data_IF_331025563859
#
_entry.id   IF_331025563859
#
_cell.length_a   1.000
_cell.length_b   1.000
_cell.length_c   1.000
_cell.angle_alpha   90.00
_cell.angle_beta   90.00
_cell.angle_gamma   90.00
#
_symmetry.space_group_name_H-M   'P 1'
#
loop_
_entity.id
_entity.type
_entity.pdbx_description
1 polymer ?
#
# COMPACT_ATOMS: atom_id res chain seq x y z
N UNK A 1 6.18 -15.58 -8.39
CA UNK A 1 7.33 -14.57 -7.45
C UNK A 1 7.80 -15.90 -7.38
N UNK A 2 9.57 -15.29 -7.82
CA UNK A 2 10.93 -16.05 -7.23
C UNK A 2 10.84 -16.45 -6.16
N UNK A 3 11.19 -17.40 -5.12
CA UNK A 3 11.41 -17.35 -3.45
C UNK A 3 12.31 -16.12 -3.30
N UNK A 4 13.48 -16.09 -3.69
CA UNK A 4 14.38 -15.11 -2.98
C UNK A 4 13.89 -13.67 -2.50
N UNK A 5 12.12 -13.17 -3.61
CA UNK A 5 12.14 -11.98 -4.21
C UNK A 5 10.94 -11.50 -2.96
N UNK A 6 10.57 -13.15 -2.52
CA UNK A 6 9.36 -13.39 -1.46
C UNK A 6 10.14 -12.98 -0.30
N UNK A 7 11.06 -13.64 -0.03
CA UNK A 7 12.16 -14.04 1.17
C UNK A 7 12.48 -12.47 1.42
N UNK A 8 12.83 -11.82 0.35
CA UNK A 8 13.40 -10.27 0.82
C UNK A 8 12.27 -9.38 1.19
N UNK A 9 10.85 -9.59 0.05
CA UNK A 9 9.66 -9.00 0.53
C UNK A 9 9.36 -8.99 1.87
N UNK A 10 9.25 -9.93 2.59
CA UNK A 10 9.25 -10.39 3.69
C UNK A 10 9.95 -9.82 4.99
N UNK A 11 11.17 -10.21 4.32
CA UNK A 11 12.20 -9.04 5.33
C UNK A 11 12.29 -7.82 5.53
N UNK A 12 12.09 -6.82 4.22
CA UNK A 12 11.46 -5.36 4.09
C UNK A 12 10.28 -5.13 5.21
N UNK A 13 9.13 -5.79 5.27
CA UNK A 13 7.85 -6.16 5.75
C UNK A 13 8.16 -6.38 7.04
N UNK A 14 8.95 -6.52 7.87
CA UNK A 14 9.42 -6.80 8.90
C UNK A 14 8.66 -6.00 10.04
N UNK A 15 8.98 -4.62 9.59
CA UNK A 15 8.88 -3.35 10.89
C UNK A 15 6.93 -3.08 10.81
N UNK A 16 6.31 -3.01 9.23
CA UNK A 16 5.28 -3.35 9.19
C UNK A 16 3.97 -4.37 9.78
N UNK A 17 4.50 -5.68 9.44
CA UNK A 17 4.73 -6.81 10.15
C UNK A 17 4.07 -6.89 11.94
N UNK A 18 5.04 -5.79 12.26
CA UNK A 18 4.86 -5.65 13.85
C UNK A 18 3.75 -4.86 14.52
N UNK A 19 3.45 -3.82 13.01
CA UNK A 19 2.39 -2.99 13.94
C UNK A 19 1.18 -3.49 13.40
N UNK A 20 0.95 -5.04 12.84
CA UNK A 20 -0.40 -5.72 11.97
C UNK A 20 -0.42 -6.32 13.70
N UNK A 21 -1.40 -5.83 14.71
CA UNK A 21 -1.88 -6.41 15.75
C UNK A 21 -2.12 -8.52 15.63
N UNK A 22 -3.08 -8.19 14.40
CA UNK A 22 -3.40 -9.55 14.06
C UNK A 22 -2.74 -10.63 13.26
N UNK A 23 -2.55 -11.91 13.70
CA UNK A 23 -1.95 -12.78 13.02
C UNK A 23 -2.53 -13.33 11.83
N UNK A 24 -4.01 -13.03 11.41
CA UNK A 24 -4.00 -13.38 9.95
C UNK A 24 -3.89 -12.36 9.02
N UNK A 25 -3.96 -11.17 9.81
CA UNK A 25 -3.13 -9.46 8.54
C UNK A 25 -2.01 -9.74 8.78
N UNK A 26 -1.14 -10.03 9.43
CA UNK A 26 0.55 -10.44 9.41
C UNK A 26 1.05 -11.34 8.25
N UNK A 27 -0.05 -12.45 8.03
CA UNK A 27 0.50 -13.72 7.23
C UNK A 27 -0.28 -12.95 5.61
N UNK A 28 -1.21 -11.97 5.63
CA UNK A 28 -2.05 -12.22 4.44
C UNK A 28 -1.13 -10.74 3.73
N UNK A 29 -0.63 -9.87 4.79
CA UNK A 29 0.23 -8.44 4.00
C UNK A 29 1.02 -8.65 2.88
N UNK A 30 1.91 -9.42 3.59
CA UNK A 30 3.37 -9.72 2.59
C UNK A 30 2.51 -10.52 0.95
N UNK A 31 1.59 -11.45 1.06
CA UNK A 31 0.77 -11.63 -0.15
C UNK A 31 0.15 -10.86 -0.81
N UNK A 32 -0.56 -10.20 -0.33
CA UNK A 32 -1.05 -8.89 -0.55
C UNK A 32 -0.23 -7.85 -1.65
N UNK A 33 1.24 -7.73 -0.98
CA UNK A 33 1.70 -6.55 -1.52
C UNK A 33 2.52 -7.51 -2.51
N UNK A 34 2.85 -8.44 -2.44
CA UNK A 34 3.37 -9.56 -3.58
C UNK A 34 2.17 -9.24 -4.77
N UNK A 35 0.86 -9.65 -4.63
CA UNK A 35 0.20 -8.93 -5.75
C UNK A 35 0.31 -7.49 -6.19
N UNK A 36 0.25 -6.64 -5.79
CA UNK A 36 0.66 -5.50 -6.10
C UNK A 36 1.46 -5.17 -6.84
N UNK A 37 2.65 -5.21 -6.67
CA UNK A 37 4.12 -5.53 -7.23
C UNK A 37 4.48 -6.51 -8.64
N UNK A 38 3.74 -7.27 -8.13
CA UNK A 38 4.22 -8.60 -9.05
C UNK A 38 3.83 -8.30 -10.50
N UNK A 39 3.80 -9.12 -11.32
CA UNK A 39 3.42 -9.50 -12.56
C UNK A 39 2.21 -9.20 -13.16
N UNK A 40 1.01 -8.09 -13.94
CA UNK A 40 0.08 -7.62 -14.72
C UNK A 40 -0.24 -6.60 -14.46
N UNK A 41 -1.23 -6.69 -15.41
CA UNK A 41 -1.40 -5.18 -15.30
C UNK A 41 -2.30 -4.26 -14.61
N UNK A 42 -3.47 -5.17 -14.46
CA UNK A 42 -4.36 -5.02 -13.18
C UNK A 42 -3.74 -5.27 -11.83
N UNK A 43 -4.34 -4.34 -11.26
CA UNK A 43 -3.54 -4.58 -9.52
C UNK A 43 -5.34 -4.85 -8.78
N UNK A 44 -6.05 -4.92 -9.13
CA UNK A 44 -7.29 -5.30 -8.31
C UNK A 44 -7.35 -6.65 -7.59
N UNK A 45 -7.99 -7.01 -6.78
CA UNK A 45 -8.17 -8.27 -5.75
C UNK A 45 -8.38 -9.23 -6.69
N UNK A 46 -9.56 -9.32 -7.66
CA UNK A 46 -9.71 -10.67 -8.73
C UNK A 46 -8.72 -10.80 -9.53
N UNK A 47 -7.86 -10.05 -10.59
CA UNK A 47 -6.52 -10.49 -11.46
C UNK A 47 -5.84 -10.85 -10.67
N UNK A 48 -5.24 -10.26 -8.68
CA UNK A 48 -4.35 -10.97 -7.96
C UNK A 48 -5.08 -11.88 -7.49
N UNK A 49 -6.12 -12.23 -7.31
CA UNK A 49 -6.07 -13.87 -6.90
C UNK A 49 -6.32 -15.18 -8.05
N UNK A 50 -6.96 -14.47 -9.51
CA UNK A 50 -6.32 -15.04 -10.38
C UNK A 50 -5.24 -15.97 -10.90
N UNK A 51 -3.93 -15.14 -10.16
CA UNK A 51 -2.55 -15.21 -10.70
C UNK A 51 -1.79 -16.02 -9.13
N UNK A 52 -2.55 -15.83 -8.14
CA UNK A 52 -1.80 -16.26 -7.20
C UNK A 52 -2.25 -17.74 -6.96
N UNK A 53 -1.52 -18.64 -6.52
CA UNK A 53 -1.44 -20.19 -6.29
C UNK A 53 -2.02 -20.50 -4.84
N UNK A 54 -1.96 -19.52 -3.68
CA UNK A 54 -1.77 -20.23 -2.40
C UNK A 54 -3.21 -19.44 -1.55
N UNK A 55 -3.72 -18.47 -2.23
CA UNK A 55 -4.37 -17.44 -1.99
C UNK A 55 -5.91 -17.21 -2.62
N UNK A 56 -7.12 -16.88 -2.16
CA UNK A 56 -8.19 -16.99 -3.04
C UNK A 56 -8.35 -15.63 -2.69
N UNK A 57 -9.73 -14.86 -3.76
CA UNK A 57 -10.11 -13.51 -3.79
C UNK A 57 -10.93 -13.32 -2.57
N UNK A 58 -11.42 -14.12 -1.92
CA UNK A 58 -12.26 -13.47 -0.31
C UNK A 58 -11.08 -13.28 0.71
N UNK A 59 -9.90 -14.37 0.81
CA UNK A 59 -8.99 -13.66 1.86
C UNK A 59 -7.97 -12.46 1.45
N UNK A 60 -7.70 -12.51 0.36
CA UNK A 60 -7.35 -10.92 -0.16
C UNK A 60 -8.77 -9.50 -0.30
N UNK A 61 -9.69 -9.95 -0.05
CA UNK A 61 -10.64 -9.09 -0.06
C UNK A 61 -10.99 -8.79 0.90
N UNK A 62 -10.73 -9.51 2.30
CA UNK A 62 -11.08 -9.75 3.41
C UNK A 62 -9.57 -9.16 4.22
N UNK A 63 -8.29 -9.13 3.40
CA UNK A 63 -7.55 -8.32 4.59
C UNK A 63 -7.93 -7.24 4.39
N UNK A 64 -8.22 -6.63 3.09
CA UNK A 64 -8.54 -4.92 2.40
C UNK A 64 -9.66 -4.55 3.02
N UNK A 65 -10.79 -5.06 2.88
CA UNK A 65 -12.02 -4.69 3.26
C UNK A 65 -12.62 -4.98 4.28
N UNK A 66 -11.98 -6.02 5.17
CA UNK A 66 -13.07 -6.28 6.17
C UNK A 66 -12.38 -6.43 7.50
N UNK A 67 -12.91 -5.27 8.35
CA UNK A 67 -12.60 -5.07 9.85
C UNK A 67 -12.39 -3.82 9.98
N UNK A 68 -13.40 -2.59 9.90
CA UNK A 68 -14.00 -1.66 10.04
C UNK A 68 -12.41 -0.55 9.76
N UNK A 69 -12.49 0.74 10.26
CA UNK A 69 -11.24 1.56 10.34
C UNK A 69 -9.87 1.18 10.72
N UNK A 70 -9.19 -0.23 10.05
CA UNK A 70 -8.64 -0.11 10.50
C UNK A 70 -7.24 0.80 10.84
N UNK A 71 -6.71 1.13 12.35
CA UNK A 71 -5.92 1.81 12.32
C UNK A 71 -4.41 1.85 11.72
N UNK A 72 -4.30 2.54 10.93
CA UNK A 72 -3.00 3.19 9.89
C UNK A 72 -1.86 3.86 10.54
N UNK A 73 -2.12 4.10 11.55
CA UNK A 73 -0.65 5.31 12.56
C UNK A 73 0.42 4.20 12.82
N UNK A 74 0.24 3.11 13.20
CA UNK A 74 1.11 2.42 13.21
C UNK A 74 1.75 1.91 12.21
N UNK A 75 1.78 1.74 10.81
CA UNK A 75 2.24 1.84 9.89
C UNK A 75 3.10 2.50 9.32
N UNK A 76 2.45 3.91 9.67
CA UNK A 76 2.77 5.52 8.82
C UNK A 76 4.19 5.49 10.01
N UNK A 77 4.22 5.12 11.11
CA UNK A 77 4.82 5.48 11.85
C UNK A 77 6.70 4.34 11.57
N UNK A 78 5.84 2.78 11.13
CA UNK A 78 7.18 2.23 10.80
C UNK A 78 7.68 2.61 9.21
N UNK A 79 6.59 3.92 8.20
CA UNK A 79 7.27 3.84 7.24
C UNK A 79 8.10 5.29 7.48
N UNK A 80 7.72 6.17 8.03
CA UNK A 80 8.39 7.18 8.49
C UNK A 80 9.96 6.92 9.17
N UNK A 81 10.21 5.99 10.16
CA UNK A 81 11.06 5.42 10.30
C UNK A 81 12.06 4.88 9.68
N UNK A 82 11.43 4.32 8.60
CA UNK A 82 12.55 3.50 7.44
C UNK A 82 12.71 4.86 6.09
N UNK A 83 12.01 5.77 6.06
CA UNK A 83 12.26 6.48 5.23
C UNK A 83 13.57 7.52 5.81
N UNK A 84 13.36 7.78 7.10
CA UNK A 84 14.12 8.30 7.85
C UNK A 84 15.67 7.35 7.90
N UNK A 85 15.47 6.33 8.18
CA UNK A 85 16.63 5.04 7.77
C UNK A 85 17.12 4.74 6.73
N UNK A 86 16.26 5.22 5.34
CA UNK A 86 16.98 5.35 3.92
C UNK A 86 17.50 6.25 3.43
N UNK A 87 17.03 7.22 4.02
CA UNK A 87 17.06 8.98 3.10
C UNK A 87 17.51 9.84 4.34
N UNK A 88 17.50 9.76 5.22
CA UNK A 88 17.35 10.95 6.58
C UNK A 88 18.71 11.04 6.40
N UNK A 89 19.24 12.71 6.45
CA UNK A 89 20.23 13.10 6.36
C UNK A 89 20.17 14.50 7.27
N UNK A 90 21.15 14.74 7.89
CA UNK A 90 21.27 16.47 8.59
C UNK A 90 21.75 17.29 7.36
N UNK A 91 21.99 17.29 6.53
CA UNK A 91 22.79 17.63 5.30
C UNK A 91 21.36 17.24 4.14
N UNK A 92 20.70 16.63 4.18
CA UNK A 92 19.48 16.47 3.20
C UNK A 92 18.41 17.67 2.73
N UNK A 93 17.85 17.90 2.14
CA UNK A 93 17.05 18.75 1.40
C UNK A 93 15.28 18.11 1.61
N UNK A 94 14.73 18.44 2.28
CA UNK A 94 13.22 18.28 2.50
C UNK A 94 12.43 19.07 1.37
N UNK A 95 11.91 18.33 0.27
CA UNK A 95 11.03 18.49 -1.27
C UNK A 95 9.85 18.63 -0.73
N UNK A 96 8.85 19.31 -0.96
CA UNK A 96 7.55 18.93 -0.45
C UNK A 96 6.80 19.64 -1.64
N UNK A 97 6.20 18.46 -2.43
CA UNK A 97 5.33 19.10 -3.63
C UNK A 97 4.33 18.46 -3.42
N UNK A 98 2.98 19.31 -4.09
CA UNK A 98 1.55 18.98 -3.86
C UNK A 98 1.55 18.03 -5.27
N UNK A 99 1.06 16.27 -4.83
CA UNK A 99 0.59 15.59 -6.01
C UNK A 99 -0.87 15.23 -6.06
N UNK A 100 -1.31 15.59 -7.51
CA UNK A 100 -2.68 15.27 -7.24
C UNK A 100 -3.01 14.57 -8.64
N UNK A 101 -3.72 13.29 -7.84
CA UNK A 101 -4.13 11.98 -8.80
C UNK A 101 -5.06 11.74 -8.81
N UNK A 102 -5.94 12.20 -9.80
CA UNK A 102 -7.06 12.12 -10.25
C UNK A 102 -8.05 11.23 -9.72
N UNK A 103 -9.29 11.37 -9.29
CA UNK A 103 -9.91 10.29 -8.87
C UNK A 103 -11.01 10.63 -9.42
N UNK A 104 -11.91 9.50 -9.21
CA UNK A 104 -13.65 9.59 -9.81
C UNK A 104 -14.36 8.96 -8.60
N UNK A 105 -15.73 8.99 -8.50
CA UNK A 105 -16.53 9.04 -7.33
C UNK A 105 -16.01 9.77 -6.12
N UNK A 106 -16.92 9.16 -5.08
CA UNK A 106 -17.31 9.62 -3.69
C UNK A 106 -16.27 8.69 -2.58
N UNK A 107 -15.90 7.67 -2.88
CA UNK A 107 -15.44 6.59 -1.88
C UNK A 107 -14.11 6.10 -2.23
N UNK A 108 -13.14 6.54 -3.25
CA UNK A 108 -11.93 6.79 -3.23
C UNK A 108 -11.04 7.38 -1.96
N UNK A 109 -10.23 6.59 -1.66
CA UNK A 109 -9.25 7.21 -0.24
C UNK A 109 -8.98 8.70 -0.45
N UNK A 110 -9.14 9.13 0.56
CA UNK A 110 -8.83 10.89 0.32
C UNK A 110 -9.38 11.74 -0.76
N UNK A 111 -10.42 11.02 -1.22
CA UNK A 111 -10.87 12.02 -2.79
C UNK A 111 -11.72 13.38 -1.94
N UNK A 112 -11.10 14.48 -2.59
CA UNK A 112 -11.69 15.58 -2.09
C UNK A 112 -11.35 16.64 -3.69
N UNK A 113 -12.43 17.62 -3.65
CA UNK A 113 -12.24 18.76 -4.60
C UNK A 113 -11.43 19.39 -4.78
N UNK A 114 -9.99 19.10 -5.57
CA UNK A 114 -8.70 20.25 -5.31
C UNK A 114 -7.69 20.72 -6.79
N UNK A 115 -7.41 21.47 -7.10
CA UNK A 115 -6.60 22.07 -8.41
C UNK A 115 -6.00 21.26 -8.69
N UNK A 116 -6.12 20.44 -9.54
CA UNK A 116 -5.32 18.93 -10.31
C UNK A 116 -4.44 20.18 -11.11
N UNK A 117 -3.37 20.25 -11.20
CA UNK A 117 -2.06 21.44 -12.03
C UNK A 117 -1.82 20.09 -13.15
N UNK A 118 -1.78 19.04 -13.18
CA UNK A 118 -1.95 17.93 -14.31
C UNK A 118 -2.90 17.99 -15.33
N UNK A 119 -4.16 18.76 -14.76
CA UNK A 119 -5.29 18.80 -15.66
C UNK A 119 -5.74 20.02 -15.79
N UNK A 120 -4.95 21.17 -15.42
CA UNK A 120 -5.54 22.60 -15.16
C UNK A 120 -6.66 23.03 -14.45
N UNK A 121 -7.44 22.28 -13.59
CA UNK A 121 -8.71 22.70 -13.30
C UNK A 121 -9.00 21.92 -12.03
N UNK A 122 -9.76 22.43 -11.26
CA UNK A 122 -10.44 21.90 -9.96
C UNK A 122 -11.30 20.18 -10.39
N UNK A 123 -10.54 19.47 -9.88
CA UNK A 123 -11.27 18.22 -10.02
C UNK A 123 -11.06 17.17 -8.83
N UNK A 124 -11.79 16.14 -8.44
CA UNK A 124 -11.55 15.19 -7.87
C UNK A 124 -10.11 14.16 -7.71
N UNK A 125 -9.48 14.84 -6.53
CA UNK A 125 -8.17 14.23 -6.32
C UNK A 125 -7.86 13.48 -4.76
#
# INVERSE_FOLDING_TARGET
>A
MNADLMDDLEHWLQPFLAGLSHRARRRMCPLYIAGLIGPGDRKSVQPMAARAEDVGYDQLHHFVAAGGVWDSSPLEAALLKEADRLVGDQAGFLVIDDTALPKKGQYSVGVAPQYASSLGKTSNC
#
